data_IF_981114671563
#
_entry.id   IF_981114671563
#
_cell.length_a   1.000
_cell.length_b   1.000
_cell.length_c   1.000
_cell.angle_alpha   90.00
_cell.angle_beta   90.00
_cell.angle_gamma   90.00
#
_symmetry.space_group_name_H-M   'P 1'
#
loop_
_entity.id
_entity.type
_entity.pdbx_description
1 polymer ?
#
# COMPACT_ATOMS: atom_id res chain seq x y z
N UNK A 1 5.02 2.77 13.03
CA UNK A 1 5.48 1.44 13.19
C UNK A 1 5.91 1.30 11.56
N UNK A 2 7.20 0.26 11.21
CA UNK A 2 7.71 0.05 10.25
C UNK A 2 6.81 -0.91 9.32
N UNK A 3 6.53 -1.04 7.86
CA UNK A 3 5.90 -2.04 7.55
C UNK A 3 6.19 -3.56 7.71
N UNK A 4 5.78 -4.61 7.34
CA UNK A 4 6.17 -5.28 7.58
C UNK A 4 7.22 -6.45 5.86
N UNK A 5 6.54 -5.97 5.10
CA UNK A 5 7.16 -6.28 3.84
C UNK A 5 7.75 -5.16 2.59
N UNK A 6 9.11 -5.65 2.22
CA UNK A 6 9.48 -4.41 1.39
C UNK A 6 8.83 -4.61 0.00
N UNK A 7 8.55 -2.96 -0.31
CA UNK A 7 7.82 -2.50 -1.58
C UNK A 7 8.42 -2.09 -2.54
N UNK A 8 8.36 -2.08 -3.63
CA UNK A 8 8.58 -0.80 -4.69
C UNK A 8 8.06 0.38 -4.44
N UNK A 9 8.89 1.38 -4.23
CA UNK A 9 8.41 2.86 -4.18
C UNK A 9 7.77 3.24 -3.13
N UNK A 10 8.11 2.16 -2.08
CA UNK A 10 8.10 2.67 -0.87
C UNK A 10 8.42 4.09 0.23
N UNK A 11 7.17 4.54 0.68
CA UNK A 11 7.55 6.20 1.15
C UNK A 11 7.86 6.36 2.48
N UNK A 12 8.64 5.19 2.91
CA UNK A 12 9.33 5.51 4.59
C UNK A 12 10.30 7.17 4.86
N UNK A 13 11.15 7.60 3.73
CA UNK A 13 11.79 8.95 3.04
C UNK A 13 10.59 10.02 2.77
N UNK A 14 9.61 9.64 3.03
CA UNK A 14 8.51 10.49 2.22
C UNK A 14 7.72 10.90 3.56
N UNK A 15 7.47 10.24 4.50
CA UNK A 15 6.41 10.01 5.52
C UNK A 15 6.54 11.17 6.23
N UNK A 16 7.87 12.07 6.65
CA UNK A 16 7.79 13.46 7.00
C UNK A 16 7.21 14.29 6.51
N UNK A 17 7.09 14.57 5.68
CA UNK A 17 6.70 15.63 4.31
C UNK A 17 5.07 15.03 4.48
N UNK A 18 4.96 13.95 3.84
CA UNK A 18 3.18 13.19 3.74
C UNK A 18 2.48 13.71 5.48
N UNK A 19 3.26 13.22 6.75
CA UNK A 19 2.49 13.70 7.74
C UNK A 19 2.31 15.24 7.69
N UNK A 20 3.66 15.78 7.41
CA UNK A 20 3.40 17.21 7.22
C UNK A 20 2.37 18.23 7.00
N UNK A 21 2.09 17.10 5.61
CA UNK A 21 1.50 18.15 4.95
C UNK A 21 -0.32 17.86 5.08
N UNK A 22 -0.22 16.68 6.00
CA UNK A 22 -1.88 15.54 5.91
C UNK A 22 -2.97 16.76 6.77
N UNK A 23 -4.15 16.82 6.34
CA UNK A 23 -5.28 17.52 6.94
C UNK A 23 -4.79 18.29 8.60
N UNK A 24 -5.46 18.50 9.41
CA UNK A 24 -5.53 18.63 10.79
C UNK A 24 -6.54 17.79 11.40
N UNK A 25 -7.75 17.67 10.25
CA UNK A 25 -8.73 16.83 11.11
C UNK A 25 -9.80 16.40 9.63
N UNK A 26 -9.77 14.71 10.00
CA UNK A 26 -10.32 14.01 8.94
C UNK A 26 -10.82 12.75 9.76
N UNK A 27 -12.04 12.12 9.62
CA UNK A 27 -12.75 10.73 10.42
C UNK A 27 -12.47 9.71 9.50
N UNK A 28 -12.13 9.95 8.44
CA UNK A 28 -11.44 8.83 6.98
C UNK A 28 -10.24 8.43 6.76
N UNK A 29 -9.36 7.84 7.02
CA UNK A 29 -8.28 7.57 5.96
C UNK A 29 -8.49 6.87 5.10
N UNK A 30 -8.32 6.87 3.62
CA UNK A 30 -8.18 6.58 2.57
C UNK A 30 -6.42 6.10 1.81
N UNK A 31 -5.74 5.02 2.08
CA UNK A 31 -4.73 4.65 1.08
C UNK A 31 -4.75 3.91 -0.23
N UNK A 32 -5.09 4.69 -1.21
CA UNK A 32 -5.67 3.96 -2.28
C UNK A 32 -4.69 2.93 -3.13
N UNK A 33 -3.44 3.12 -2.71
CA UNK A 33 -2.43 2.15 -3.76
C UNK A 33 -1.95 2.17 -2.63
N UNK A 34 -1.96 1.23 -1.43
CA UNK A 34 -1.32 1.16 -0.36
C UNK A 34 0.12 0.55 -0.86
N UNK A 35 0.28 -0.49 -1.38
CA UNK A 35 1.51 -1.06 -1.90
C UNK A 35 1.97 -1.78 0.06
N UNK A 36 3.22 -1.25 0.32
CA UNK A 36 3.39 -2.24 1.71
C UNK A 36 2.80 -1.64 2.61
N UNK A 37 1.76 -0.67 2.36
CA UNK A 37 0.99 -0.34 3.53
C UNK A 37 2.19 0.58 4.67
N UNK A 38 2.74 1.25 4.14
CA UNK A 38 4.15 2.08 5.04
C UNK A 38 3.28 3.69 5.75
N UNK A 39 2.47 4.25 4.31
CA UNK A 39 2.14 5.40 5.10
C UNK A 39 0.38 4.84 6.40
N UNK A 40 -0.07 3.99 5.51
CA UNK A 40 -1.44 3.19 6.75
C UNK A 40 -0.53 2.92 7.92
N UNK A 41 0.82 1.98 8.25
CA UNK A 41 1.26 1.84 9.44
C UNK A 41 1.82 2.52 10.14
N UNK A 42 2.29 3.94 9.47
CA UNK A 42 3.26 4.90 10.25
C UNK A 42 2.39 5.41 11.16
N UNK A 43 1.03 5.77 10.58
CA UNK A 43 -0.22 6.73 11.34
C UNK A 43 -0.83 5.98 12.94
N UNK A 44 -0.94 6.75 13.66
CA UNK A 44 -1.65 6.19 14.86
C UNK A 44 -2.78 6.01 14.90
N UNK A 45 -3.05 5.10 15.46
CA UNK A 45 -4.68 4.92 15.51
C UNK A 45 -5.59 5.67 16.02
N UNK A 46 -6.48 6.57 15.40
CA UNK A 46 -6.98 7.36 15.85
C UNK A 46 -8.75 6.95 15.96
N UNK A 47 -8.95 7.44 17.44
CA UNK A 47 -10.24 6.88 17.57
C UNK A 47 -11.31 7.30 16.77
N UNK A 48 -12.59 6.42 15.89
CA UNK A 48 -13.00 7.13 15.44
C UNK A 48 -13.39 7.24 13.87
N UNK A 49 -11.82 7.33 13.75
CA UNK A 49 -11.41 7.61 12.73
C UNK A 49 -11.74 5.92 11.72
N UNK A 50 -12.58 6.15 10.45
CA UNK A 50 -12.50 4.91 9.66
C UNK A 50 -10.87 4.74 9.04
N UNK A 51 -10.39 3.63 8.74
CA UNK A 51 -8.66 3.28 7.90
C UNK A 51 -9.56 2.85 6.92
N UNK A 52 -8.97 2.70 5.68
CA UNK A 52 -9.18 1.80 4.21
C UNK A 52 -7.82 1.59 3.51
N UNK A 53 -7.23 0.80 3.67
CA UNK A 53 -5.80 0.20 2.86
C UNK A 53 -6.39 -0.45 1.69
N UNK A 54 -6.35 0.25 0.54
CA UNK A 54 -6.71 -0.39 -0.71
C UNK A 54 -5.47 -1.11 -1.66
N UNK A 55 -5.45 -2.00 -2.21
CA UNK A 55 -4.12 -2.44 -3.44
C UNK A 55 -4.74 -3.32 -4.57
N UNK A 56 -4.55 -2.61 -5.88
CA UNK A 56 -5.20 -3.61 -7.17
C UNK A 56 -4.51 -5.04 -7.13
N UNK A 57 -2.92 -5.16 -6.12
CA UNK A 57 -2.77 -6.40 -6.66
C UNK A 57 -3.52 -7.40 -5.35
N UNK A 58 -4.16 -8.65 -5.56
CA UNK A 58 -4.31 -9.62 -5.31
C UNK A 58 -4.02 -10.24 -4.72
N UNK A 59 -2.38 -10.28 -4.51
CA UNK A 59 -1.60 -11.03 -4.07
C UNK A 59 -1.09 -10.62 -2.75
N UNK A 60 -0.77 -9.31 -2.47
CA UNK A 60 -0.82 -7.95 -1.76
C UNK A 60 -1.61 -7.89 -0.91
N UNK A 61 -2.60 -7.51 -1.21
CA UNK A 61 -4.37 -7.86 -0.32
C UNK A 61 -4.69 -8.92 0.68
N UNK A 62 -4.32 -10.08 -0.53
CA UNK A 62 -4.20 -11.30 0.74
C UNK A 62 -3.70 -11.29 1.57
N UNK A 63 -2.56 -11.24 1.50
CA UNK A 63 -1.20 -11.25 2.63
C UNK A 63 -1.83 -10.08 3.51
N UNK A 64 -2.42 -8.95 3.52
CA UNK A 64 -2.53 -8.18 4.25
C UNK A 64 -3.93 -8.66 4.90
N UNK A 65 -5.08 -9.05 4.57
CA UNK A 65 -6.09 -9.85 5.36
C UNK A 65 -5.58 -10.86 6.50
N UNK A 66 -4.64 -11.69 5.47
CA UNK A 66 -4.19 -13.09 6.47
C UNK A 66 -3.44 -12.64 7.77
N UNK A 67 -2.32 -11.64 7.42
CA UNK A 67 -2.01 -11.02 8.63
C UNK A 67 -2.82 -9.93 9.32
N UNK A 68 -4.00 -9.42 9.29
CA UNK A 68 -4.90 -9.24 9.72
C UNK A 68 -5.76 -10.32 10.53
N UNK A 69 -6.04 -11.12 9.63
CA UNK A 69 -7.42 -12.05 10.24
C UNK A 69 -6.59 -13.13 11.17
N UNK A 70 -5.95 -13.89 10.22
CA UNK A 70 -5.48 -15.27 10.09
C UNK A 70 -3.50 -14.94 11.36
N UNK A 71 -2.79 -14.55 11.80
CA UNK A 71 -1.61 -14.05 11.73
C UNK A 71 -1.21 -15.48 12.62
N UNK A 72 -2.04 -16.03 13.12
CA UNK A 72 -1.20 -17.19 13.90
C UNK A 72 -1.02 -18.79 12.43
N UNK A 73 -2.01 -18.38 11.79
CA UNK A 73 -2.10 -19.58 11.20
C UNK A 73 -0.97 -19.74 10.02
N UNK A 74 -0.54 -17.49 9.49
CA UNK A 74 0.25 -17.17 8.35
C UNK A 74 1.67 -17.50 9.15
N UNK A 75 2.07 -17.36 10.61
CA UNK A 75 3.36 -17.40 11.06
C UNK A 75 3.69 -19.22 11.33
N UNK A 76 2.57 -19.55 11.39
CA UNK A 76 3.02 -21.18 10.73
C UNK A 76 3.12 -21.40 10.21
N UNK A 77 2.74 -21.36 8.95
CA UNK A 77 2.81 -21.98 7.28
C UNK A 77 4.05 -20.86 7.10
N UNK A 78 4.70 -19.86 7.43
CA UNK A 78 5.97 -19.31 7.51
C UNK A 78 7.15 -19.77 7.65
N UNK A 79 7.18 -20.58 8.99
CA UNK A 79 7.76 -21.06 10.04
C UNK A 79 8.27 -22.42 9.48
N UNK A 80 7.89 -23.27 8.83
CA UNK A 80 7.98 -24.77 8.31
C UNK A 80 8.93 -24.95 7.08
N UNK A 81 9.11 -23.56 6.43
CA UNK A 81 10.27 -23.67 4.86
C UNK A 81 10.61 -22.65 4.75
N UNK A 82 12.34 -22.57 5.21
CA UNK A 82 13.08 -21.65 4.75
C UNK A 82 13.49 -21.95 2.81
N UNK A 83 12.87 -21.34 2.37
CA UNK A 83 13.48 -21.33 1.42
C UNK A 83 14.62 -20.17 0.79
N UNK A 84 15.64 -20.93 0.49
CA UNK A 84 16.52 -19.73 0.12
C UNK A 84 17.33 -19.67 -1.00
N UNK A 85 16.36 -20.92 -2.21
CA UNK A 85 17.57 -20.74 -3.23
C UNK A 85 16.65 -20.26 -4.57
N UNK A 86 17.32 -19.88 -5.78
CA UNK A 86 16.99 -19.11 -6.89
C UNK A 86 16.00 -20.57 -7.26
N UNK A 87 16.12 -21.78 -7.20
CA UNK A 87 14.85 -22.53 -8.08
C UNK A 87 13.80 -22.69 -7.06
N UNK A 88 13.61 -22.34 -5.79
CA UNK A 88 12.61 -22.03 -4.69
C UNK A 88 12.19 -20.56 -5.11
N UNK A 89 12.65 -19.97 -5.37
CA UNK A 89 12.53 -18.44 -6.04
C UNK A 89 11.50 -18.50 -7.38
N UNK A 90 12.02 -19.70 -8.20
CA UNK A 90 11.71 -19.50 -9.53
C UNK A 90 10.30 -19.98 -10.08
N UNK A 91 10.07 -21.17 -8.70
CA UNK A 91 8.63 -21.68 -8.59
C UNK A 91 7.99 -21.46 -8.15
N UNK A 92 7.93 -20.39 -6.91
CA UNK A 92 7.15 -19.41 -6.16
C UNK A 92 6.54 -18.54 -7.31
N UNK A 93 7.51 -17.53 -7.85
CA UNK A 93 6.89 -16.84 -9.16
C UNK A 93 6.38 -17.25 -10.25
N UNK A 94 6.33 -18.52 -10.95
CA UNK A 94 6.00 -19.24 -11.77
C UNK A 94 4.31 -19.36 -11.37
N UNK A 95 4.17 -19.96 -10.08
CA UNK A 95 3.09 -20.33 -9.55
C UNK A 95 1.95 -19.01 -9.16
N UNK A 96 2.89 -17.77 -8.50
CA UNK A 96 1.94 -16.76 -8.26
C UNK A 96 1.67 -15.87 -9.80
N UNK A 97 2.59 -15.77 -10.57
CA UNK A 97 1.73 -14.83 -12.52
C UNK A 97 1.02 -15.85 -12.66
N UNK A 98 0.70 -17.08 -13.02
CA UNK A 98 -0.26 -17.73 -13.56
C UNK A 98 -1.44 -17.57 -13.07
N UNK A 99 -1.88 -16.89 -12.52
CA UNK A 99 -2.93 -16.70 -11.59
C UNK A 99 -3.56 -18.26 -11.06
N UNK A 100 -2.97 -19.46 -11.57
CA UNK A 100 -3.57 -20.55 -10.89
C UNK A 100 -3.53 -21.28 -9.53
N UNK A 101 -4.03 -20.65 -8.46
CA UNK A 101 -4.00 -20.84 -7.51
C UNK A 101 -4.50 -21.19 -6.93
N UNK A 102 -4.36 -22.73 -6.33
CA UNK A 102 -5.38 -24.14 -5.65
C UNK A 102 -4.97 -23.57 -4.49
N UNK A 103 -5.66 -23.57 -3.69
CA UNK A 103 -5.72 -23.57 -2.38
C UNK A 103 -6.05 -25.12 -1.83
N UNK A 104 -5.02 -25.77 -1.89
CA UNK A 104 -4.82 -27.24 -1.35
C UNK A 104 -6.07 -27.52 -0.35
N UNK A 105 -6.09 -26.47 0.77
CA UNK A 105 -6.57 -26.73 2.16
C UNK A 105 -8.22 -26.50 1.80
N UNK A 106 -8.71 -25.57 0.83
CA UNK A 106 -9.88 -25.60 0.28
C UNK A 106 -10.85 -26.67 -0.69
N UNK A 107 -9.78 -27.75 -1.31
CA UNK A 107 -9.95 -28.65 -1.45
C UNK A 107 -10.30 -29.79 -0.69
N UNK A 108 -8.94 -29.93 0.62
CA UNK A 108 -9.94 -30.58 1.69
C UNK A 108 -10.34 -30.13 2.81
N UNK A 109 -10.88 -29.18 3.14
CA UNK A 109 -12.20 -28.26 3.27
C UNK A 109 -13.29 -29.05 2.66
N UNK A 110 -13.42 -28.77 1.69
CA UNK A 110 -14.77 -29.05 0.63
C UNK A 110 -15.01 -30.87 0.80
N UNK A 111 -13.66 -31.61 0.70
CA UNK A 111 -14.40 -32.89 0.86
C UNK A 111 -14.77 -33.27 2.39
N UNK A 112 -14.10 -33.17 3.70
CA UNK A 112 -14.30 -32.76 4.54
C UNK A 112 -15.74 -32.61 4.98
N UNK A 113 -16.23 -31.23 4.57
CA UNK A 113 -17.66 -30.57 4.40
C UNK A 113 -18.56 -32.18 4.10
N UNK A 114 -18.17 -32.69 2.65
CA UNK A 114 -19.21 -33.93 2.22
C UNK A 114 -19.10 -35.07 3.33
N UNK A 115 -18.17 -34.98 3.84
CA UNK A 115 -17.85 -36.36 4.68
C UNK A 115 -19.15 -36.32 6.11
N UNK A 116 -19.05 -35.12 6.67
CA UNK A 116 -19.71 -34.97 8.09
C UNK A 116 -20.50 -33.96 7.96
N UNK A 117 -20.92 -33.36 6.71
CA UNK A 117 -22.29 -32.80 6.92
C UNK A 117 -23.13 -33.05 6.07
N UNK A 118 -24.52 -33.06 6.31
CA UNK A 118 -25.22 -33.19 5.16
C UNK A 118 -26.01 -31.84 4.54
N UNK A 119 -26.79 -32.01 3.33
CA UNK A 119 -27.47 -31.25 2.95
C UNK A 119 -28.30 -30.78 3.85
N UNK A 120 -28.75 -29.57 4.00
CA UNK A 120 -28.94 -28.35 3.53
C UNK A 120 -27.18 -27.61 3.90
N UNK A 121 -26.90 -28.33 5.07
CA UNK A 121 -25.60 -27.55 5.66
C UNK A 121 -24.50 -27.77 5.26
N UNK A 122 -24.17 -28.79 4.33
CA UNK A 122 -23.02 -28.94 3.40
C UNK A 122 -22.92 -27.91 2.84
N UNK A 123 -24.31 -27.78 1.46
CA UNK A 123 -23.93 -26.84 0.62
C UNK A 123 -23.81 -25.60 1.52
N UNK A 124 -24.03 -25.14 2.33
CA UNK A 124 -23.95 -23.80 3.12
C UNK A 124 -22.52 -23.31 3.30
N UNK A 125 -21.78 -24.61 4.14
CA UNK A 125 -20.30 -24.30 4.40
C UNK A 125 -19.69 -24.06 2.84
N UNK A 126 -19.66 -25.49 2.18
CA UNK A 126 -19.45 -25.17 0.71
C UNK A 126 -19.26 -23.74 -0.10
N UNK A 127 -20.66 -22.95 0.06
CA UNK A 127 -20.72 -21.77 -0.58
C UNK A 127 -20.01 -20.67 0.14
N UNK A 128 -19.62 -20.82 1.65
CA UNK A 128 -18.95 -20.04 2.51
C UNK A 128 -17.44 -20.28 1.98
N UNK A 129 -17.00 -21.50 2.29
CA UNK A 129 -15.20 -21.76 1.91
C UNK A 129 -14.75 -20.92 0.29
N UNK A 130 -16.31 -21.49 -0.43
CA UNK A 130 -15.25 -21.02 -1.95
C UNK A 130 -15.95 -19.38 -2.06
N UNK A 131 -16.70 -18.76 -1.11
CA UNK A 131 -16.75 -17.16 -1.15
C UNK A 131 -15.23 -16.59 -0.34
N UNK A 132 -14.81 -17.20 0.70
CA UNK A 132 -13.57 -17.13 1.46
C UNK A 132 -12.36 -17.24 0.69
N UNK A 133 -11.95 -18.20 0.14
CA UNK A 133 -10.93 -18.65 -0.55
C UNK A 133 -10.36 -17.64 -1.19
N UNK A 134 -10.84 -16.72 -2.02
CA UNK A 134 -10.14 -15.75 -2.83
C UNK A 134 -9.23 -14.49 -1.37
N UNK A 135 -10.52 -14.36 -0.38
CA UNK A 135 -10.29 -13.35 0.69
C UNK A 135 -9.31 -13.78 1.69
N UNK A 136 -8.45 -14.76 2.34
CA UNK A 136 -7.48 -15.69 3.22
C UNK A 136 -6.82 -16.68 2.98
N UNK A 137 -6.30 -16.71 1.83
CA UNK A 137 -5.74 -17.50 1.42
C UNK A 137 -4.23 -17.60 1.84
N UNK A 138 -3.86 -18.57 2.94
CA UNK A 138 -2.43 -18.45 3.80
C UNK A 138 -1.61 -18.74 3.14
N UNK A 139 -1.38 -20.29 2.78
CA UNK A 139 -0.52 -20.52 2.03
C UNK A 139 0.02 -19.67 0.68
N UNK A 140 -1.02 -19.26 0.24
CA UNK A 140 -0.68 -18.39 -1.40
C UNK A 140 -0.48 -16.75 -0.49
N UNK A 141 -0.80 -16.21 0.96
CA UNK A 141 -0.20 -15.31 1.46
C UNK A 141 1.52 -15.36 1.70
N UNK A 142 1.72 -16.93 2.88
CA UNK A 142 3.08 -16.63 2.88
C UNK A 142 3.83 -17.19 1.67
N UNK A 143 3.75 -17.80 0.59
CA UNK A 143 4.70 -18.08 -0.59
C UNK A 143 4.94 -16.42 -1.16
N UNK A 144 3.84 -15.58 -1.05
CA UNK A 144 3.97 -14.06 -1.95
C UNK A 144 4.93 -13.04 -0.80
N UNK A 145 4.74 -13.65 0.78
CA UNK A 145 5.62 -12.79 1.50
C UNK A 145 7.13 -13.74 1.41
N UNK A 146 7.40 -15.06 1.11
CA UNK A 146 8.35 -15.22 0.52
C UNK A 146 9.30 -14.92 -0.68
N UNK A 147 8.36 -15.01 -1.86
CA UNK A 147 8.87 -14.36 -2.96
C UNK A 147 8.98 -13.08 -2.80
N UNK A 148 8.24 -11.81 -2.40
CA UNK A 148 8.73 -10.56 -1.87
C UNK A 148 9.94 -10.22 -1.33
N UNK A 149 10.26 -10.75 -0.12
CA UNK A 149 11.36 -10.99 0.83
C UNK A 149 12.44 -11.55 0.18
N UNK A 150 12.29 -12.65 -0.60
CA UNK A 150 14.05 -12.81 -1.10
C UNK A 150 14.10 -12.43 -2.89
N UNK A 151 13.03 -11.38 -3.19
CA UNK A 151 13.27 -10.59 -4.58
C UNK A 151 14.62 -9.60 -4.20
N UNK A 152 15.12 -9.13 -5.42
CA UNK A 152 15.79 -8.01 -5.17
C UNK A 152 14.80 -6.89 -5.00
N UNK A 153 14.99 -5.71 -4.09
CA UNK A 153 14.83 -4.42 -3.61
C UNK A 153 12.56 -4.97 -3.55
N UNK A 154 12.39 -5.70 -3.17
CA UNK A 154 10.88 -5.98 -2.93
C UNK A 154 10.28 -5.87 -3.91
N UNK A 155 11.07 -6.48 -5.44
CA UNK A 155 10.59 -6.43 -6.83
C UNK A 155 9.36 -7.48 -7.15
N UNK A 156 9.12 -8.71 -6.62
CA UNK A 156 9.18 -9.72 -6.95
C UNK A 156 9.45 -10.60 -8.31
N UNK A 157 10.34 -10.00 -8.80
CA UNK A 157 10.53 -9.64 -10.41
C UNK A 157 11.88 -10.77 -10.62
N UNK A 158 12.59 -10.78 -9.41
CA UNK A 158 14.49 -11.20 -9.75
C UNK A 158 14.31 -12.01 -7.98
N UNK A 159 15.35 -12.49 -8.45
CA UNK A 159 16.55 -13.47 -7.20
C UNK A 159 17.07 -12.27 -6.54
N UNK A 160 17.00 -11.79 -5.19
CA UNK A 160 17.92 -10.90 -4.43
C UNK A 160 18.85 -11.29 -4.09
N UNK A 161 19.96 -13.04 -4.19
CA UNK A 161 20.69 -13.46 -3.70
C UNK A 161 21.12 -13.46 -2.51
N UNK A 162 20.21 -12.89 -1.52
CA UNK A 162 20.26 -12.63 -0.09
C UNK A 162 19.83 -13.82 0.54
N UNK A 163 20.47 -14.28 1.55
CA UNK A 163 19.72 -15.36 2.42
C UNK A 163 18.65 -14.51 3.50
N UNK A 164 17.94 -14.60 3.82
CA UNK A 164 16.72 -14.21 4.67
C UNK A 164 16.02 -15.03 5.67
N UNK A 165 16.20 -14.84 6.96
CA UNK A 165 15.53 -15.53 7.90
C UNK A 165 14.16 -14.99 8.20
N UNK A 166 13.14 -15.39 7.93
CA UNK A 166 11.99 -15.02 7.78
C UNK A 166 11.11 -14.89 8.89
N UNK A 167 11.89 -16.46 10.01
CA UNK A 167 11.09 -15.69 11.66
C UNK A 167 11.35 -14.57 12.39
N UNK A 168 12.63 -13.50 11.96
CA UNK A 168 12.71 -12.37 11.94
C UNK A 168 11.93 -11.36 11.95
N UNK A 169 10.72 -11.68 11.55
CA UNK A 169 9.98 -10.78 11.11
C UNK A 169 8.22 -11.23 11.84
N UNK A 170 8.30 -12.18 12.76
CA UNK A 170 6.86 -12.66 13.09
C UNK A 170 6.69 -11.83 14.21
N UNK A 171 7.77 -11.02 15.04
CA UNK A 171 7.27 -10.15 15.78
C UNK A 171 6.29 -8.78 14.98
N UNK A 172 6.85 -8.68 13.94
CA UNK A 172 6.55 -7.34 13.17
C UNK A 172 5.36 -7.65 12.25
N UNK A 173 4.88 -9.15 12.08
CA UNK A 173 3.91 -9.91 11.50
C UNK A 173 3.09 -9.58 12.58
N UNK A 174 2.98 -9.69 13.68
CA UNK A 174 2.17 -9.75 14.85
C UNK A 174 1.63 -8.60 15.26
N UNK A 175 2.61 -7.37 15.57
CA UNK A 175 2.24 -5.63 15.90
C UNK A 175 1.49 -5.30 14.52
N UNK A 176 1.99 -5.32 13.63
CA UNK A 176 0.92 -4.96 12.30
C UNK A 176 -0.41 -5.78 12.30
N UNK A 177 -0.37 -7.14 12.42
CA UNK A 177 -1.69 -7.46 12.89
C UNK A 177 -2.79 -6.94 14.01
N UNK A 178 -2.39 -6.21 14.88
CA UNK A 178 -3.08 -5.48 16.08
C UNK A 178 -3.20 -3.88 15.45
N UNK A 179 -2.24 -3.69 14.35
CA UNK A 179 -2.38 -1.96 13.93
C UNK A 179 -3.30 -2.42 12.83
N UNK A 180 -3.60 -3.09 11.96
CA UNK A 180 -4.81 -3.46 10.84
C UNK A 180 -5.85 -3.89 11.50
N UNK A 181 -6.02 -4.40 13.10
CA UNK A 181 -7.38 -4.76 13.33
C UNK A 181 -8.59 -3.99 12.99
N UNK A 182 -8.46 -3.21 12.94
CA UNK A 182 -9.85 -1.78 12.52
C UNK A 182 -9.65 -1.39 11.24
N UNK A 183 -8.65 -1.71 10.13
CA UNK A 183 -8.22 -0.98 9.10
C UNK A 183 -9.10 -1.81 8.17
N UNK A 184 -10.19 -1.59 6.93
CA UNK A 184 -10.34 -2.14 5.90
C UNK A 184 -9.67 -2.27 4.83
N UNK A 185 -9.86 -3.41 4.35
CA UNK A 185 -8.55 -4.32 3.41
C UNK A 185 -9.40 -4.37 1.75
N UNK A 186 -9.55 -3.28 1.15
CA UNK A 186 -10.35 -3.63 -0.36
C UNK A 186 -9.28 -4.14 -1.06
N UNK A 187 -9.68 -4.78 -2.17
CA UNK A 187 -8.89 -5.26 -3.33
C UNK A 187 -9.74 -4.68 -5.16
N UNK A 188 -9.36 -3.15 -4.78
CA UNK A 188 -10.52 -2.35 -6.14
C UNK A 188 -9.72 -1.51 -6.83
N UNK A 189 -10.19 -1.59 -7.91
CA UNK A 189 -9.87 -0.46 -9.29
C UNK A 189 -10.05 1.17 -8.24
N UNK A 190 -8.97 1.76 -8.34
CA UNK A 190 -8.60 3.02 -7.65
C UNK A 190 -10.18 4.15 -7.65
N UNK A 191 -10.49 4.15 -8.81
CA UNK A 191 -12.06 4.96 -8.75
C UNK A 191 -13.05 4.29 -8.11
N UNK A 192 -13.25 3.10 -8.53
CA UNK A 192 -14.10 2.59 -7.60
C UNK A 192 -13.72 2.68 -5.59
N UNK A 193 -12.78 2.53 -5.47
CA UNK A 193 -12.33 2.91 -3.90
C UNK A 193 -12.69 4.37 -3.46
N UNK A 194 -12.08 5.28 -4.34
CA UNK A 194 -12.09 6.61 -4.16
C UNK A 194 -13.60 6.87 -3.89
N UNK A 195 -14.61 6.61 -5.37
CA UNK A 195 -15.80 7.16 -5.19
C UNK A 195 -16.78 6.37 -3.96
N UNK A 196 -16.14 4.94 -3.64
CA UNK A 196 -17.05 4.69 -2.34
C UNK A 196 -17.05 5.19 -1.01
N UNK A 197 -15.32 5.69 -0.92
CA UNK A 197 -15.07 6.17 0.82
C UNK A 197 -15.04 7.58 0.51
N UNK A 198 -14.94 8.32 -0.69
CA UNK A 198 -15.03 9.74 -0.77
C UNK A 198 -16.16 10.90 -0.04
N UNK A 199 -15.99 11.32 1.20
CA UNK A 199 -16.77 12.69 2.00
C UNK A 199 -16.15 13.80 2.02
N UNK A 200 -16.50 14.90 2.25
CA UNK A 200 -16.02 16.13 2.97
C UNK A 200 -14.84 16.22 3.69
N UNK A 201 -15.17 15.12 4.49
CA UNK A 201 -14.37 14.72 5.88
C UNK A 201 -13.38 13.77 5.80
N UNK A 202 -13.35 13.13 4.53
CA UNK A 202 -12.26 12.10 4.39
C UNK A 202 -10.80 12.60 3.73
N UNK A 203 -9.44 12.03 4.35
CA UNK A 203 -8.33 11.97 3.60
C UNK A 203 -7.75 10.90 2.68
N UNK A 204 -7.84 11.62 1.44
CA UNK A 204 -7.25 10.36 0.47
C UNK A 204 -6.02 10.58 -0.21
N UNK A 205 -5.36 9.64 0.29
CA UNK A 205 -3.91 9.26 -0.45
C UNK A 205 -3.45 8.68 -1.21
N UNK A 206 -2.76 8.94 -2.36
CA UNK A 206 -2.30 8.43 -3.58
C UNK A 206 -1.52 8.58 -3.88
N UNK A 207 -0.52 7.45 -4.23
CA UNK A 207 1.06 6.87 -4.22
C UNK A 207 0.76 5.50 -5.52
N UNK A 208 0.41 6.22 -7.33
CA UNK A 208 0.27 5.37 -8.22
C UNK A 208 1.48 5.04 -8.15
N UNK A 209 1.43 3.73 -9.15
CA UNK A 209 3.07 3.54 -9.96
C UNK A 209 3.07 5.33 -10.90
N UNK A 210 4.24 5.24 -10.67
CA UNK A 210 5.12 6.41 -11.14
C UNK A 210 4.94 6.52 -12.89
N UNK A 211 4.86 7.56 -13.47
CA UNK A 211 4.72 7.87 -14.83
C UNK A 211 6.34 7.55 -15.75
N UNK A 212 6.02 6.52 -16.77
CA UNK A 212 7.48 6.14 -17.36
C UNK A 212 8.35 5.21 -16.40
N UNK A 213 7.46 4.70 -15.21
CA UNK A 213 8.65 3.62 -14.53
C UNK A 213 8.11 2.04 -14.75
N UNK A 214 9.19 1.63 -15.14
CA UNK A 214 8.72 0.31 -15.80
C UNK A 214 9.27 -0.92 -14.20
N UNK A 215 9.09 -0.13 -13.06
CA UNK A 215 9.84 -0.95 -11.87
C UNK A 215 8.24 -1.69 -11.33
N UNK A 216 6.94 -1.60 -11.63
CA UNK A 216 5.96 -1.83 -11.26
C UNK A 216 5.33 -3.41 -11.95
N UNK A 217 4.79 -4.40 -11.14
CA UNK A 217 4.17 -5.34 -12.28
C UNK A 217 2.53 -5.00 -11.94
N UNK A 218 1.93 -4.33 -11.95
CA UNK A 218 0.71 -3.79 -12.75
C UNK A 218 1.02 -2.46 -13.44
N UNK A 219 0.77 -2.95 -15.05
CA UNK A 219 0.97 -1.72 -15.43
C UNK A 219 -0.39 -0.08 -15.58
N UNK A 220 0.05 0.51 -15.17
CA UNK A 220 -0.28 2.47 -15.22
C UNK A 220 -0.06 2.81 -16.34
N UNK A 221 -0.74 2.76 -17.72
CA UNK A 221 -0.74 3.25 -18.73
C UNK A 221 -1.48 4.60 -18.75
N UNK A 222 -0.79 5.58 -19.47
CA UNK A 222 -1.40 7.07 -19.64
C UNK A 222 -2.43 7.45 -19.40
N UNK A 223 -3.96 6.74 -19.36
CA UNK A 223 -4.90 7.15 -19.72
C UNK A 223 -5.65 7.03 -18.05
N UNK A 224 -4.56 6.39 -17.37
CA UNK A 224 -5.20 5.76 -15.80
C UNK A 224 -4.60 7.19 -15.37
N UNK A 225 -3.50 7.18 -15.14
CA UNK A 225 -2.71 8.88 -14.57
C UNK A 225 -3.74 10.14 -15.08
N UNK A 226 -4.93 10.02 -16.48
CA UNK A 226 -5.80 11.05 -16.65
C UNK A 226 -6.75 10.84 -15.94
N UNK A 227 -7.53 9.20 -15.98
CA UNK A 227 -8.61 8.59 -15.06
C UNK A 227 -8.67 9.18 -14.38
N UNK A 228 -7.23 9.18 -13.17
CA UNK A 228 -7.32 9.07 -11.90
C UNK A 228 -6.98 10.41 -11.23
N UNK A 229 -6.27 11.64 -12.35
CA UNK A 229 -6.92 12.91 -12.16
C UNK A 229 -8.14 13.38 -11.86
N UNK A 230 -8.94 13.04 -13.26
CA UNK A 230 -9.95 13.75 -13.28
C UNK A 230 -11.33 13.14 -12.17
N UNK A 231 -10.98 11.56 -12.05
CA UNK A 231 -11.59 10.97 -10.39
C UNK A 231 -11.32 12.09 -8.72
N UNK A 232 -10.03 12.13 -8.91
CA UNK A 232 -9.89 13.52 -7.77
C UNK A 232 -9.98 14.99 -7.80
N UNK A 233 -10.07 15.41 -9.04
CA UNK A 233 -10.79 16.44 -9.12
C UNK A 233 -12.26 16.46 -8.81
N UNK A 234 -13.06 15.97 -8.99
CA UNK A 234 -14.27 15.42 -8.19
C UNK A 234 -14.29 14.85 -6.94
N UNK A 235 -13.10 14.99 -6.28
CA UNK A 235 -13.51 14.79 -4.66
C UNK A 235 -13.97 15.76 -3.84
N UNK A 236 -14.75 15.76 -2.88
CA UNK A 236 -15.63 16.01 -1.82
C UNK A 236 -14.44 15.91 -0.59
N UNK A 237 -13.38 15.17 -0.36
CA UNK A 237 -12.39 15.02 0.55
C UNK A 237 -11.33 15.61 0.25
N UNK A 238 -10.29 15.70 1.15
CA UNK A 238 -8.66 16.13 0.94
C UNK A 238 -7.95 15.02 0.21
N UNK A 239 -6.98 15.80 -0.63
CA UNK A 239 -6.52 14.70 -1.80
C UNK A 239 -5.23 15.60 -1.52
N UNK A 240 -4.38 13.89 -1.34
CA UNK A 240 -2.88 14.14 -1.39
C UNK A 240 -2.13 12.61 -2.58
N UNK A 241 -1.62 13.00 -3.55
CA UNK A 241 -0.68 12.39 -3.80
C UNK A 241 0.35 12.36 -4.32
N UNK A 242 1.25 11.30 -4.21
CA UNK A 242 2.64 11.48 -4.84
C UNK A 242 3.13 10.98 -5.78
N UNK A 243 3.71 11.52 -6.46
CA UNK A 243 4.56 11.23 -8.08
C UNK A 243 6.16 11.48 -8.00
N UNK A 244 7.05 10.97 -8.95
CA UNK A 244 8.24 11.67 -9.62
C UNK A 244 7.68 12.90 -9.98
N UNK A 245 8.54 13.88 -9.69
CA UNK A 245 8.87 15.10 -10.51
C UNK A 245 9.25 14.82 -12.43
N UNK A 246 8.24 14.98 -12.74
CA UNK A 246 7.73 15.12 -14.35
C UNK A 246 7.08 16.24 -15.01
N UNK A 247 7.57 17.05 -16.12
CA UNK A 247 6.63 18.03 -16.78
C UNK A 247 5.52 17.70 -16.95
N UNK A 248 5.16 16.35 -16.90
CA UNK A 248 3.44 15.94 -17.91
C UNK A 248 2.61 15.66 -16.63
N UNK A 249 3.59 14.85 -15.52
CA UNK A 249 2.64 15.33 -13.94
C UNK A 249 2.06 16.79 -13.68
N UNK A 250 3.13 17.59 -13.99
CA UNK A 250 2.96 18.95 -12.81
C UNK A 250 2.18 19.03 -14.31
N UNK A 251 1.73 19.66 -15.30
CA UNK A 251 0.87 20.41 -16.39
C UNK A 251 -0.25 19.33 -15.78
N UNK A 252 -0.94 17.93 -15.83
CA UNK A 252 -1.90 17.19 -15.48
C UNK A 252 -2.54 17.26 -14.61
N UNK A 253 -1.89 18.08 -13.61
CA UNK A 253 -2.12 18.47 -11.90
C UNK A 253 -2.30 19.75 -11.52
N UNK A 254 -2.21 20.79 -12.67
CA UNK A 254 -2.54 22.30 -12.84
C UNK A 254 -3.44 22.99 -11.96
N UNK A 255 -4.52 22.31 -11.53
CA UNK A 255 -5.45 22.80 -10.61
C UNK A 255 -5.75 22.48 -9.08
N UNK A 256 -4.15 21.48 -8.83
CA UNK A 256 -4.16 21.43 -7.83
C UNK A 256 -2.42 22.58 -7.12
N UNK A 257 -2.31 22.52 -5.73
CA UNK A 257 -0.98 23.02 -5.20
C UNK A 257 -0.09 22.08 -5.24
N UNK A 258 1.30 22.03 -6.05
CA UNK A 258 2.29 21.36 -6.58
C UNK A 258 3.56 21.41 -5.70
N UNK A 259 3.99 20.95 -4.58
CA UNK A 259 5.41 20.51 -3.90
C UNK A 259 6.28 19.46 -4.34
N UNK A 260 7.27 20.55 -5.11
CA UNK A 260 8.57 19.57 -5.09
C UNK A 260 9.39 19.26 -4.14
N UNK A 261 9.71 18.16 -4.07
CA UNK A 261 10.67 17.44 -2.60
C UNK A 261 11.86 16.68 -3.34
N UNK A 262 12.86 17.47 -2.71
CA UNK A 262 14.15 16.79 -3.45
C UNK A 262 15.10 16.36 -1.96
N UNK A 263 15.55 14.97 -2.38
CA UNK A 263 16.04 14.07 -1.81
C UNK A 263 17.55 13.11 -2.20
N UNK A 264 18.48 13.42 -0.93
CA UNK A 264 19.55 12.49 -1.62
C UNK A 264 19.05 10.80 -2.49
N UNK A 265 19.44 10.32 -2.93
CA UNK A 265 19.31 8.96 -4.19
C UNK A 265 20.49 8.13 -3.05
N UNK A 266 19.88 7.49 -2.37
CA UNK A 266 20.39 6.61 -1.57
C UNK A 266 21.17 5.26 -2.40
N UNK A 267 19.99 5.24 -3.33
CA UNK A 267 20.56 3.86 -3.96
C UNK A 267 21.66 4.16 -5.75
N UNK A 268 21.74 5.82 -5.65
CA UNK A 268 22.58 6.09 -6.91
C UNK A 268 23.91 5.73 -6.49
N UNK A 269 24.99 4.99 -7.29
CA UNK A 269 26.44 4.94 -7.70
C UNK A 269 27.12 6.27 -7.22
N UNK A 270 26.29 7.56 -8.26
CA UNK A 270 26.26 8.23 -8.20
C UNK A 270 26.60 9.31 -7.26
N UNK A 271 27.67 10.11 -6.70
CA UNK A 271 27.93 11.10 -5.40
C UNK A 271 27.13 12.29 -5.55
N UNK A 272 25.94 12.42 -4.55
CA UNK A 272 25.53 13.44 -4.83
C UNK A 272 23.96 13.71 -5.90
N UNK A 273 24.08 12.70 -6.14
CA UNK A 273 22.49 12.41 -6.95
C UNK A 273 21.43 12.33 -5.90
N UNK A 274 20.30 12.98 -6.57
CA UNK A 274 19.22 13.30 -6.08
C UNK A 274 18.06 12.84 -6.36
N UNK A 275 17.03 12.24 -5.90
CA UNK A 275 15.98 12.69 -6.18
C UNK A 275 14.35 12.96 -6.04
N UNK A 276 13.85 13.50 -7.16
CA UNK A 276 12.90 14.33 -7.31
C UNK A 276 11.32 13.93 -7.25
N UNK A 277 10.40 14.17 -6.49
CA UNK A 277 9.22 14.03 -6.24
C UNK A 277 8.26 15.03 -6.26
N UNK A 278 7.11 14.79 -6.22
CA UNK A 278 5.81 15.82 -5.91
C UNK A 278 4.78 15.25 -4.75
N UNK A 279 4.87 16.58 -4.24
CA UNK A 279 3.05 15.92 -3.55
C UNK A 279 2.34 16.91 -4.23
N UNK A 280 0.97 16.42 -4.32
CA UNK A 280 0.04 17.54 -4.99
C UNK A 280 -0.89 17.58 -4.17
N UNK A 281 -1.48 18.47 -3.58
CA UNK A 281 -3.58 18.63 -2.81
C UNK A 281 -4.08 19.54 -3.39
N UNK A 282 -5.29 18.72 -3.52
CA UNK A 282 -6.58 20.00 -3.61
C UNK A 282 -6.93 21.07 -2.10
N UNK A 283 -5.92 20.54 -1.33
CA UNK A 283 -5.75 22.56 -0.24
C UNK A 283 -4.42 22.67 -0.11
N UNK A 284 -4.41 24.00 0.36
CA UNK A 284 -3.46 24.14 0.70
C UNK A 284 -2.68 23.94 1.91
N UNK A 285 -1.81 23.18 1.97
CA UNK A 285 -1.07 22.09 3.33
C UNK A 285 -0.36 23.37 4.34
N UNK A 286 0.05 24.66 3.83
CA UNK A 286 0.82 25.74 4.33
C UNK A 286 -0.53 25.85 5.64
N UNK A 287 -2.17 26.18 5.71
CA UNK A 287 -2.83 26.66 6.26
C UNK A 287 -3.26 25.85 7.44
N UNK A 288 -2.75 24.18 7.41
CA UNK A 288 -3.32 23.38 8.44
C UNK A 288 -1.96 23.06 8.98
N UNK A 289 -0.65 23.87 8.72
CA UNK A 289 0.38 23.50 9.49
C UNK A 289 0.43 23.73 11.14
N UNK A 290 -0.57 24.65 12.17
CA UNK A 290 -0.50 25.66 13.21
C UNK A 290 0.15 24.61 14.47
N UNK A 291 0.19 23.47 13.96
CA UNK A 291 0.50 22.59 15.42
C UNK A 291 2.09 21.19 14.89
N UNK A 292 3.63 22.34 14.39
CA UNK A 292 4.71 22.07 14.63
C UNK A 292 5.05 21.71 16.20
N UNK A 293 4.47 20.52 16.25
CA UNK A 293 5.51 20.50 18.10
C UNK A 293 7.11 20.42 17.68
N UNK A 294 7.69 20.18 18.46
CA UNK A 294 9.23 20.65 18.88
C UNK A 294 9.63 19.76 18.51
N UNK A 295 9.59 18.50 18.59
CA UNK A 295 10.01 17.39 18.34
C UNK A 295 9.37 16.67 16.93
N UNK A 296 9.27 17.82 15.86
CA UNK A 296 9.24 17.87 14.37
C UNK A 296 9.99 18.67 13.79
N UNK A 297 10.62 19.44 14.51
CA UNK A 297 11.18 20.70 14.60
C UNK A 297 13.11 19.57 15.10
N UNK A 298 13.27 19.08 15.82
CA UNK A 298 14.28 18.47 16.41
C UNK A 298 14.60 16.76 15.59
N UNK A 299 13.39 16.41 14.81
CA UNK A 299 13.99 15.23 13.82
C UNK A 299 13.85 15.98 12.38
N UNK A 300 14.37 16.84 11.92
CA UNK A 300 14.51 17.44 10.90
C UNK A 300 16.24 17.09 10.51
N UNK A 301 16.83 15.46 10.68
CA UNK A 301 18.08 15.16 10.40
C UNK A 301 17.77 14.76 8.64
N UNK A 302 16.78 15.22 8.48
CA UNK A 302 17.09 14.82 6.51
C UNK A 302 17.67 16.22 5.89
N UNK A 303 18.51 15.74 5.08
CA UNK A 303 18.80 16.50 4.19
C UNK A 303 18.09 16.99 3.21
N UNK A 304 16.95 16.56 3.08
CA UNK A 304 15.29 16.55 2.17
C UNK A 304 15.02 17.52 2.21
N UNK A 305 14.60 19.03 1.05
CA UNK A 305 14.25 19.86 1.29
C UNK A 305 13.12 19.62 0.01
N UNK A 306 11.96 20.93 0.35
CA UNK A 306 10.66 21.00 0.15
C UNK A 306 10.30 22.25 -0.51
N UNK A 307 9.95 22.97 -1.42
CA UNK A 307 9.29 23.80 -2.17
C UNK A 307 7.92 24.30 -3.06
N UNK A 308 6.95 24.86 -2.95
CA UNK A 308 6.10 25.13 -3.42
C UNK A 308 6.36 25.50 -4.80
N UNK A 309 5.90 24.63 -6.36
CA UNK A 309 6.53 25.03 -7.46
C UNK A 309 5.61 25.41 -8.38
N UNK A 310 3.92 25.10 -7.36
CA UNK A 310 2.80 25.80 -8.47
C UNK A 310 1.70 25.96 -7.40
N UNK A 311 0.67 27.23 -7.38
CA UNK A 311 -0.49 27.27 -7.02
C UNK A 311 -1.58 27.77 -7.75
N UNK A 312 -2.66 27.20 -7.96
CA UNK A 312 -3.67 27.16 -8.65
C UNK A 312 -4.40 28.25 -8.28
N UNK A 313 -5.08 29.07 -9.62
CA UNK A 313 -5.99 30.33 -9.71
C UNK A 313 -7.12 30.09 -8.32
N UNK A 314 -7.62 29.03 -8.47
CA UNK A 314 -8.73 29.35 -7.39
C UNK A 314 -8.55 27.40 -6.39
N UNK A 315 -8.60 27.24 -5.35
CA UNK A 315 -8.37 25.95 -4.38
C UNK A 315 -9.65 25.29 -4.93
N UNK A 316 -9.30 23.96 -5.15
CA UNK A 316 -10.46 23.48 -5.21
C UNK A 316 -10.97 22.73 -3.43
N UNK A 317 -10.31 23.06 -2.60
CA UNK A 317 -10.94 22.64 -1.58
C UNK A 317 -10.07 23.86 -0.42
N UNK A 318 -11.27 24.47 0.34
CA UNK A 318 -10.72 25.63 1.21
C UNK A 318 -10.28 24.96 2.72
N UNK A 319 -9.16 24.91 3.54
CA UNK A 319 -9.34 24.57 4.98
C UNK A 319 -9.96 25.53 5.32
N UNK A 320 -10.75 25.54 6.37
CA UNK A 320 -11.49 25.81 7.17
C UNK A 320 -10.98 25.89 8.72
#
# INVERSE_FOLDING_TARGET
MNSFIPWVGGKSKLLWIINKMSPDHYSRFIDVFGGSGTVTMSRPIQQGCMEVYNDFNSNLTNLFCCVKNRPLALLAELGFLPLNTRDDFNVLYKFLSKGEITDDYLQEEMELTEILLKPPEAEAIRTLLLERAPRGDVRRAADFFKLVRYSFSGSSKSFGGKPCDIRRFFHLIWECSRRLANVIVENKDFEDVIRQYDRGDAWIYCDPPYFEAECYEVAFPKENHQRLHDTLLNCHGYVMVSYNYCPYICELYQEFYIFRVVRPNSMSQTAGSEYEEVIITNYDPRKACWQLSLESLLNCGSEARYELIHEPERPIKTTN
#
